data_IF_095373962520
#
_entry.id   IF_095373962520
#
_cell.length_a   1.000
_cell.length_b   1.000
_cell.length_c   1.000
_cell.angle_alpha   90.00
_cell.angle_beta   90.00
_cell.angle_gamma   90.00
#
_symmetry.space_group_name_H-M   'P 1'
#
loop_
_entity.id
_entity.type
_entity.pdbx_description
1 polymer ?
#
# COMPACT_ATOMS: atom_id res chain seq x y z
N UNK A 1 -9.91 14.94 -18.45
CA UNK A 1 -8.88 15.65 -17.50
C UNK A 1 -7.64 15.00 -17.16
N UNK A 2 -6.49 15.26 -17.14
CA UNK A 2 -5.40 14.89 -16.42
C UNK A 2 -5.30 15.11 -15.15
N UNK A 3 -4.77 14.07 -13.58
CA UNK A 3 -5.22 14.76 -12.58
C UNK A 3 -3.78 16.02 -11.99
N UNK A 4 -3.63 16.28 -11.13
CA UNK A 4 -2.89 16.95 -10.52
C UNK A 4 -2.59 16.36 -9.58
N UNK A 5 -1.42 16.89 -8.84
CA UNK A 5 -0.74 16.61 -7.66
C UNK A 5 -1.85 16.44 -6.41
N UNK A 6 -3.09 17.64 -6.38
CA UNK A 6 -3.97 18.03 -5.47
C UNK A 6 -5.23 16.85 -5.83
N UNK A 7 -5.32 16.29 -7.15
CA UNK A 7 -6.48 15.60 -7.61
C UNK A 7 -6.62 14.00 -7.11
N UNK A 8 -4.98 13.97 -6.76
CA UNK A 8 -4.51 12.56 -7.08
C UNK A 8 -4.69 12.37 -5.27
N UNK A 9 -4.08 13.15 -4.34
CA UNK A 9 -4.10 13.18 -2.89
C UNK A 9 -5.27 12.80 -1.94
N UNK A 10 -6.28 13.57 -3.07
CA UNK A 10 -8.02 13.67 -2.81
C UNK A 10 -8.27 11.87 -3.26
N UNK A 11 -7.92 11.44 -4.20
CA UNK A 11 -7.83 9.84 -4.79
C UNK A 11 -7.29 8.79 -4.03
N UNK A 12 -5.93 9.50 -3.30
CA UNK A 12 -5.18 8.60 -2.30
C UNK A 12 -6.35 8.68 -1.05
N UNK A 13 -6.45 9.43 -0.58
CA UNK A 13 -7.81 9.50 0.73
C UNK A 13 -9.01 8.56 0.32
N UNK A 14 -9.15 8.56 -0.96
CA UNK A 14 -10.20 7.85 -1.53
C UNK A 14 -10.00 6.24 -1.34
N UNK A 15 -8.98 5.94 -1.54
CA UNK A 15 -8.56 4.61 -1.97
C UNK A 15 -8.50 3.64 -0.56
N UNK A 16 -7.45 4.57 0.22
CA UNK A 16 -7.13 4.11 1.33
C UNK A 16 -8.19 4.04 2.51
N UNK A 17 -9.37 4.79 2.04
CA UNK A 17 -10.82 4.41 2.84
C UNK A 17 -11.51 3.40 2.51
N UNK A 18 -10.86 3.44 1.01
CA UNK A 18 -12.03 2.17 0.50
C UNK A 18 -11.46 0.38 0.74
N UNK A 19 -10.08 0.59 0.58
CA UNK A 19 -9.81 -0.49 0.79
C UNK A 19 -8.94 -0.80 1.97
N UNK A 20 -9.12 -2.09 2.10
CA UNK A 20 -8.11 -2.28 3.79
C UNK A 20 -6.99 -2.57 3.22
N UNK A 21 -6.66 -3.06 2.04
CA UNK A 21 -5.17 -3.05 1.82
C UNK A 21 -5.01 -2.23 0.70
N UNK A 22 -4.33 -1.48 0.46
CA UNK A 22 -4.16 -0.42 -0.62
C UNK A 22 -2.45 -0.55 -0.71
N UNK A 23 -2.41 -0.75 -2.04
CA UNK A 23 -0.82 -0.59 -2.56
C UNK A 23 -0.49 0.45 -3.23
N UNK A 24 0.26 1.12 -3.83
CA UNK A 24 0.93 1.90 -4.50
C UNK A 24 2.18 1.76 -5.39
N UNK A 25 1.89 1.21 -5.99
CA UNK A 25 3.07 0.52 -7.04
C UNK A 25 3.97 1.18 -7.81
N UNK A 26 5.27 0.14 -8.54
CA UNK A 26 5.07 0.45 -10.11
C UNK A 26 4.58 -1.24 -11.13
N UNK A 27 3.83 -0.75 -11.51
CA UNK A 27 3.70 -2.08 -12.12
C UNK A 27 1.55 -1.81 -11.58
N UNK A 28 0.78 -3.15 -12.40
CA UNK A 28 -0.85 -3.57 -12.27
C UNK A 28 -0.48 -4.14 -11.33
N UNK A 29 -1.61 -4.45 -10.75
CA UNK A 29 -1.56 -5.68 -9.56
C UNK A 29 -1.57 -6.82 -10.85
N UNK A 30 -0.83 -7.64 -9.48
CA UNK A 30 -0.15 -9.44 -10.29
C UNK A 30 0.60 -8.81 -11.94
N UNK A 31 1.25 -7.29 -11.88
CA UNK A 31 1.97 -7.15 -12.96
C UNK A 31 2.95 -6.30 -12.53
N UNK A 32 3.69 -6.38 -11.25
CA UNK A 32 4.57 -5.68 -11.31
C UNK A 32 5.77 -5.15 -12.08
N UNK A 33 6.17 -4.14 -11.92
CA UNK A 33 7.43 -3.67 -12.94
C UNK A 33 8.88 -3.63 -11.95
N UNK A 34 8.57 -3.87 -10.81
CA UNK A 34 10.08 -3.62 -9.98
C UNK A 34 9.40 -4.87 -9.03
N UNK A 35 11.04 -5.71 -8.82
CA UNK A 35 10.83 -6.29 -7.64
C UNK A 35 10.95 -6.18 -6.17
N UNK A 36 10.86 -4.93 -6.06
CA UNK A 36 10.00 -4.48 -4.34
C UNK A 36 8.76 -4.67 -4.51
N UNK A 37 7.70 -3.81 -4.90
CA UNK A 37 6.56 -3.77 -5.62
C UNK A 37 6.06 -5.25 -5.78
N UNK A 38 6.62 -6.17 -6.63
CA UNK A 38 6.69 -7.55 -6.72
C UNK A 38 6.52 -8.18 -5.59
N UNK A 39 7.30 -7.95 -4.53
CA UNK A 39 7.54 -8.66 -2.90
C UNK A 39 6.48 -8.43 -2.35
N UNK A 40 6.24 -7.01 -2.10
CA UNK A 40 5.04 -6.24 -1.57
C UNK A 40 3.53 -7.06 -2.04
N UNK A 41 3.45 -7.11 -3.10
CA UNK A 41 2.29 -7.92 -3.64
C UNK A 41 2.32 -9.48 -3.25
N UNK A 42 3.29 -9.80 -3.39
CA UNK A 42 3.02 -11.48 -2.85
C UNK A 42 2.90 -11.45 -1.49
N UNK A 43 3.07 -10.56 -0.84
CA UNK A 43 3.41 -11.20 0.50
C UNK A 43 1.57 -11.37 0.47
N UNK A 44 0.45 -10.31 -0.04
CA UNK A 44 -0.61 -10.24 0.20
C UNK A 44 -1.22 -11.57 -0.30
N UNK A 45 -0.88 -11.68 -1.51
CA UNK A 45 -1.42 -12.54 -2.01
C UNK A 45 -0.86 -14.44 -1.35
N UNK A 46 0.08 -14.39 -0.83
CA UNK A 46 0.13 -15.61 -0.01
C UNK A 46 -0.76 -15.47 1.20
N UNK A 47 -1.19 -14.20 1.75
CA UNK A 47 -1.90 -14.15 3.27
C UNK A 47 -3.24 -14.80 2.83
N UNK A 48 -3.74 -14.48 1.74
CA UNK A 48 -4.94 -15.06 0.68
C UNK A 48 -5.77 -13.81 1.03
N UNK A 49 -5.34 -12.40 1.24
CA UNK A 49 -6.18 -11.02 1.96
C UNK A 49 -6.21 -10.66 0.83
N UNK A 50 -7.55 -9.82 0.70
CA UNK A 50 -7.68 -8.94 -0.37
C UNK A 50 -6.75 -7.67 -0.79
N UNK A 51 -6.33 -7.35 -1.75
CA UNK A 51 -5.65 -6.15 -1.63
C UNK A 51 -6.04 -5.20 -3.51
N UNK A 52 -5.82 -4.36 -3.23
CA UNK A 52 -5.97 -3.72 -4.46
C UNK A 52 -4.62 -2.27 -4.49
N UNK A 53 -4.50 -2.49 -6.05
CA UNK A 53 -2.95 -1.83 -6.38
C UNK A 53 -3.29 -0.54 -7.54
N UNK A 54 -2.56 0.33 -7.33
CA UNK A 54 -2.19 1.68 -8.18
C UNK A 54 -1.00 1.67 -8.31
N UNK A 55 -1.04 2.06 -10.59
CA UNK A 55 0.28 1.78 -10.93
C UNK A 55 0.49 3.79 -10.50
N UNK A 56 1.75 3.86 -9.87
CA UNK A 56 2.12 5.05 -9.81
C UNK A 56 3.20 5.24 -10.82
N UNK A 57 3.37 4.55 -12.25
CA UNK A 57 4.09 4.72 -13.32
C UNK A 57 3.16 5.18 -14.32
N UNK A 58 1.70 5.19 -14.24
CA UNK A 58 0.69 5.72 -15.14
C UNK A 58 0.70 6.93 -15.23
N UNK A 59 0.90 7.86 -14.40
CA UNK A 59 0.79 9.14 -13.97
C UNK A 59 1.79 9.88 -13.08
N UNK A 60 2.86 10.68 -14.16
CA UNK A 60 4.26 11.61 -13.30
C UNK A 60 3.35 12.09 -11.60
N UNK A 61 2.07 12.80 -11.69
CA UNK A 61 1.65 13.36 -10.90
C UNK A 61 0.86 12.53 -9.63
N UNK A 62 0.84 11.42 -9.87
CA UNK A 62 0.69 10.49 -9.01
C UNK A 62 1.63 9.90 -8.00
N UNK A 63 2.77 9.25 -8.72
CA UNK A 63 4.23 9.62 -7.92
C UNK A 63 4.67 10.53 -7.02
N UNK A 64 4.26 11.88 -7.60
CA UNK A 64 4.10 13.05 -6.58
C UNK A 64 3.38 12.94 -5.78
N UNK A 65 2.38 12.84 -6.11
CA UNK A 65 1.09 13.11 -4.45
C UNK A 65 1.19 11.84 -3.69
N UNK A 66 1.53 10.74 -3.96
CA UNK A 66 1.74 9.83 -3.19
C UNK A 66 3.17 9.93 -2.40
N UNK A 67 4.11 10.39 -2.69
CA UNK A 67 5.29 10.50 -2.13
C UNK A 67 5.08 11.73 -1.07
N UNK A 68 4.25 12.83 -1.54
CA UNK A 68 3.87 14.28 -0.53
C UNK A 68 3.36 13.50 0.46
N UNK A 69 1.72 13.44 -0.08
CA UNK A 69 0.78 11.99 1.04
C UNK A 69 1.80 11.82 1.92
N UNK A 70 2.49 10.84 2.19
CA UNK A 70 3.24 9.67 3.18
C UNK A 70 4.41 10.64 3.47
N UNK A 71 5.26 11.64 3.01
CA UNK A 71 6.13 11.88 3.08
C UNK A 71 7.61 11.11 3.13
N UNK A 72 7.60 10.14 2.14
CA UNK A 72 7.95 8.77 2.37
C UNK A 72 8.66 8.71 0.56
N UNK A 73 10.05 8.51 0.24
CA UNK A 73 10.33 8.88 -1.05
C UNK A 73 10.34 7.78 -1.95
N UNK A 74 10.11 6.43 -1.69
CA UNK A 74 10.66 5.13 -2.24
C UNK A 74 8.83 4.53 -2.48
N UNK A 75 9.24 3.53 -3.54
CA UNK A 75 7.87 2.96 -3.78
C UNK A 75 8.06 1.49 -3.68
N UNK A 76 7.50 0.50 -3.55
CA UNK A 76 5.77 0.45 -3.21
C UNK A 76 5.76 1.54 -1.55
N UNK A 77 4.26 1.62 -1.63
CA UNK A 77 3.71 2.07 -0.51
C UNK A 77 2.72 1.32 0.17
N UNK A 78 2.46 0.94 1.07
CA UNK A 78 1.07 -0.07 1.80
C UNK A 78 0.52 0.58 2.70
N UNK A 79 -0.43 0.58 2.57
CA UNK A 79 -1.51 1.02 3.64
C UNK A 79 -2.43 0.06 3.90
N UNK A 80 -2.68 -0.28 5.29
CA UNK A 80 -3.49 -1.17 6.05
C UNK A 80 -4.61 0.07 6.76
N UNK A 81 -5.96 -0.45 6.52
CA UNK A 81 -6.99 0.35 7.67
C UNK A 81 -6.47 1.57 7.11
N UNK A 82 -6.20 2.73 6.15
CA UNK A 82 -6.13 3.77 6.15
C UNK A 82 -4.58 4.15 6.52
N UNK A 83 -4.23 3.51 7.40
CA UNK A 83 -3.11 3.85 8.11
C UNK A 83 -1.22 3.75 6.93
N UNK A 84 -0.66 4.24 6.74
CA UNK A 84 0.55 4.08 5.91
C UNK A 84 1.16 3.50 6.48
N UNK A 85 2.00 2.21 6.07
CA UNK A 85 2.48 1.01 6.97
C UNK A 85 4.39 1.07 6.76
N UNK A 86 4.67 1.04 5.43
CA UNK A 86 5.64 1.18 4.63
C UNK A 86 5.84 0.41 3.63
N UNK A 87 7.01 0.25 3.19
CA UNK A 87 7.47 -0.29 1.77
C UNK A 87 7.48 -2.07 1.77
N UNK A 88 8.20 -2.55 0.57
CA UNK A 88 8.54 -3.71 0.43
C UNK A 88 9.00 -4.65 1.79
N UNK A 89 10.11 -3.91 2.57
CA UNK A 89 11.12 -4.64 3.29
C UNK A 89 10.08 -4.27 4.86
N UNK A 90 9.48 -3.31 5.09
CA UNK A 90 8.91 -3.14 6.42
C UNK A 90 7.37 -4.54 6.18
N UNK A 91 6.57 -4.44 5.25
CA UNK A 91 5.72 -5.53 4.88
C UNK A 91 6.04 -6.63 5.11
N UNK A 92 7.79 -7.04 4.81
CA UNK A 92 8.16 -8.37 4.37
C UNK A 92 8.11 -8.75 6.06
N UNK A 93 8.78 -7.66 6.77
CA UNK A 93 9.49 -7.98 8.29
C UNK A 93 7.89 -8.66 8.72
N UNK A 94 7.04 -7.83 8.32
CA UNK A 94 5.84 -8.01 9.83
C UNK A 94 5.12 -9.05 9.12
N UNK A 95 5.31 -9.62 8.09
CA UNK A 95 4.79 -11.03 7.48
C UNK A 95 5.42 -11.78 8.16
N UNK A 96 6.92 -12.30 8.35
CA UNK A 96 7.74 -12.81 8.56
C UNK A 96 7.51 -13.35 9.97
N UNK A 97 7.17 -12.32 10.84
CA UNK A 97 7.07 -11.99 12.31
C UNK A 97 5.50 -12.26 12.61
N UNK A 98 4.82 -12.34 11.70
CA UNK A 98 3.83 -13.05 12.44
C UNK A 98 2.55 -11.91 12.51
N UNK A 99 2.95 -10.61 12.78
CA UNK A 99 2.51 -9.75 13.32
C UNK A 99 1.36 -8.95 12.09
N UNK A 100 2.20 -9.41 10.96
CA UNK A 100 1.03 -8.62 9.86
C UNK A 100 -0.68 -9.56 9.85
N UNK A 101 -0.10 -10.80 9.69
CA UNK A 101 -1.39 -11.72 9.98
C UNK A 101 -2.64 -11.26 11.44
N UNK A 102 -1.55 -10.78 12.21
CA UNK A 102 -2.55 -10.99 13.85
C UNK A 102 -3.32 -9.17 13.22
N UNK A 103 -2.81 -8.31 12.45
CA UNK A 103 -3.76 -7.21 12.13
C UNK A 103 -4.61 -7.79 11.18
N UNK A 104 -4.31 -8.44 10.37
CA UNK A 104 -5.48 -8.85 9.13
C UNK A 104 -6.03 -10.05 9.65
N UNK A 105 -6.37 -10.55 10.73
CA UNK A 105 -7.13 -11.35 11.15
C UNK A 105 -8.80 -11.08 11.47
N UNK A 106 -8.75 -9.74 10.98
CA UNK A 106 -10.31 -9.58 11.89
C UNK A 106 -10.61 -9.33 12.90
N UNK A 107 -9.58 -9.87 13.98
CA UNK A 107 -9.88 -9.12 15.45
C UNK A 107 -8.56 -8.27 15.31
N UNK A 108 -9.37 -7.00 15.14
CA UNK A 108 -8.18 -5.66 15.39
C UNK A 108 -7.97 -5.93 16.68
N UNK A 109 -6.54 -6.02 16.98
CA UNK A 109 -6.19 -6.02 18.26
C UNK A 109 -6.47 -4.20 18.69
N UNK A 110 -7.04 -3.55 20.18
CA UNK A 110 -7.19 -2.41 20.12
C UNK A 110 -5.29 -1.77 20.12
N UNK A 111 -4.99 -0.74 19.39
CA UNK A 111 -3.15 -0.77 19.13
C UNK A 111 -2.90 -0.32 20.70
N UNK A 112 -4.05 -0.18 21.92
CA UNK A 112 -3.01 -0.30 23.31
C UNK A 112 -3.49 -1.96 23.76
N UNK A 113 -3.98 -2.57 23.19
CA UNK A 113 -4.11 -3.48 23.87
C UNK A 113 -3.18 -4.88 23.29
N UNK A 114 -2.36 -4.25 23.20
CA UNK A 114 -1.52 -4.93 22.64
C UNK A 114 0.17 -5.22 23.70
#
# INVERSE_FOLDING_TARGET
MPHTIESWKQQIREDIARHRVMIYAKGEKNAAQCGYSHGAMEVFRRLGVPYEVRNVLADESLMDAICEYTDWPTIPQVFIDGTFVGGCDIVTELYESGELQQRLSGQTPPPSAQ
#
